data_IF_592973275284
#
_entry.id   IF_592973275284
#
_cell.length_a   1.000
_cell.length_b   1.000
_cell.length_c   1.000
_cell.angle_alpha   90.00
_cell.angle_beta   90.00
_cell.angle_gamma   90.00
#
_symmetry.space_group_name_H-M   'P 1'
#
loop_
_entity.id
_entity.type
_entity.pdbx_description
1 polymer ?
#
# COMPACT_ATOMS: atom_id res chain seq x y z
N UNK A 1 -8.29 1.04 3.23
CA UNK A 1 -6.55 0.56 2.67
C UNK A 1 -6.50 -0.42 4.34
N UNK A 2 -5.83 0.04 5.54
CA UNK A 2 -5.74 -1.04 6.94
C UNK A 2 -6.24 -1.89 7.07
N UNK A 3 -8.04 -2.05 6.88
CA UNK A 3 -8.41 -3.04 7.45
C UNK A 3 -8.43 -4.59 6.00
N UNK A 4 -8.88 -3.50 5.27
CA UNK A 4 -8.40 -4.70 3.69
C UNK A 4 -7.23 -5.39 4.07
N UNK A 5 -6.29 -4.55 4.08
CA UNK A 5 -4.92 -5.10 4.13
C UNK A 5 -4.51 -6.19 4.84
N UNK A 6 -5.24 -6.16 6.11
CA UNK A 6 -5.06 -6.89 7.05
C UNK A 6 -5.93 -8.52 6.93
N UNK A 7 -6.99 -8.09 6.13
CA UNK A 7 -8.08 -9.13 5.65
C UNK A 7 -7.10 -9.67 4.29
N UNK A 8 -6.60 -9.25 3.90
CA UNK A 8 -5.95 -9.81 2.74
C UNK A 8 -4.75 -10.93 3.12
N UNK A 9 -3.65 -9.98 4.18
CA UNK A 9 -2.84 -10.69 4.49
C UNK A 9 -2.99 -11.87 5.14
N UNK A 10 -4.37 -11.87 6.00
CA UNK A 10 -5.09 -12.79 6.93
C UNK A 10 -4.92 -14.09 5.96
N UNK A 11 -5.83 -14.23 4.70
CA UNK A 11 -6.00 -14.58 3.62
C UNK A 11 -4.87 -15.46 3.00
N UNK A 12 -3.64 -14.49 2.56
CA UNK A 12 -2.71 -14.75 2.35
C UNK A 12 -1.37 -16.04 3.38
N UNK A 13 -1.84 -15.64 4.59
CA UNK A 13 -1.14 -16.57 5.26
C UNK A 13 -1.83 -18.04 5.56
N UNK A 14 -2.98 -17.61 5.47
CA UNK A 14 -4.05 -19.07 5.16
C UNK A 14 -3.71 -19.98 4.30
N UNK A 15 -3.91 -19.23 3.06
CA UNK A 15 -3.75 -20.23 1.70
C UNK A 15 -1.63 -20.56 1.33
N UNK A 16 -1.01 -20.01 2.28
CA UNK A 16 1.15 -20.07 2.08
C UNK A 16 0.92 -19.80 3.74
N UNK A 17 0.83 -21.38 4.80
CA UNK A 17 1.23 -20.75 6.42
C UNK A 17 2.77 -20.82 6.58
N UNK A 18 3.65 -21.14 5.26
CA UNK A 18 4.97 -21.26 5.68
C UNK A 18 5.59 -19.58 4.84
N UNK A 19 4.95 -19.26 4.13
CA UNK A 19 4.92 -17.67 3.63
C UNK A 19 6.19 -17.98 2.71
N UNK A 20 6.66 -18.99 2.10
CA UNK A 20 7.07 -19.53 0.54
C UNK A 20 7.35 -18.56 -0.30
N UNK A 21 6.11 -18.34 -1.12
CA UNK A 21 6.03 -17.80 -1.92
C UNK A 21 5.25 -16.32 -1.69
N UNK A 22 6.19 -15.59 -1.46
CA UNK A 22 6.24 -14.32 -1.18
C UNK A 22 6.01 -13.42 -2.21
N UNK A 23 6.61 -13.80 -3.03
CA UNK A 23 7.07 -13.16 -4.60
C UNK A 23 5.56 -13.32 -5.46
N UNK A 24 4.90 -14.39 -5.36
CA UNK A 24 3.26 -14.59 -5.65
C UNK A 24 2.62 -13.31 -5.37
N UNK A 25 2.59 -13.29 -3.61
CA UNK A 25 1.50 -12.52 -2.55
C UNK A 25 1.76 -11.14 -3.57
N UNK A 26 2.86 -10.77 -3.94
CA UNK A 26 2.61 -9.31 -4.81
C UNK A 26 1.96 -8.88 -5.49
N UNK A 27 2.64 -10.04 -6.75
CA UNK A 27 1.26 -10.10 -7.82
C UNK A 27 -0.11 -10.19 -7.47
N UNK A 28 -0.52 -11.34 -6.65
CA UNK A 28 -1.40 -11.26 -6.28
C UNK A 28 -2.21 -10.16 -5.68
N UNK A 29 -1.52 -8.82 -4.65
CA UNK A 29 -1.92 -7.92 -4.38
C UNK A 29 -2.23 -7.45 -5.34
N UNK A 30 -1.55 -7.38 -6.40
CA UNK A 30 -2.12 -6.12 -7.30
C UNK A 30 -3.18 -6.22 -8.55
N UNK A 31 -3.26 -7.61 -8.62
CA UNK A 31 -4.73 -8.25 -9.40
C UNK A 31 -5.57 -7.59 -7.61
N UNK A 32 -5.19 -7.93 -6.55
CA UNK A 32 -6.87 -7.66 -5.52
C UNK A 32 -6.97 -5.89 -5.11
N UNK A 33 -6.33 -5.23 -5.44
CA UNK A 33 -6.31 -3.64 -4.80
C UNK A 33 -7.43 -3.41 -5.64
N UNK A 34 -7.35 -3.96 -6.84
CA UNK A 34 -8.45 -2.86 -8.01
C UNK A 34 -8.03 -2.14 -8.84
N UNK A 35 -9.22 -1.08 -9.70
CA UNK A 35 -8.53 0.05 -10.35
C UNK A 35 -8.18 1.43 -9.81
N UNK A 36 -8.31 1.60 -8.79
CA UNK A 36 -7.75 2.46 -7.69
C UNK A 36 -6.77 2.50 -6.98
N UNK A 37 -6.91 1.12 -6.32
CA UNK A 37 -5.24 0.86 -5.97
C UNK A 37 -4.35 0.54 -7.41
N UNK A 38 -4.72 0.03 -8.77
CA UNK A 38 -3.71 0.16 -9.74
C UNK A 38 -3.61 1.42 -10.25
N UNK A 39 -4.25 2.83 -10.05
CA UNK A 39 -3.91 4.17 -10.56
C UNK A 39 -2.59 4.29 -9.55
N UNK A 40 -3.36 4.05 -7.97
CA UNK A 40 -2.23 4.44 -6.92
C UNK A 40 -0.67 3.58 -6.79
N UNK A 41 -0.83 2.47 -7.83
CA UNK A 41 0.41 1.52 -8.06
C UNK A 41 1.57 2.54 -9.06
N UNK A 42 0.92 3.25 -9.83
CA UNK A 42 1.08 3.83 -11.04
C UNK A 42 1.94 4.87 -10.53
N UNK A 43 2.16 5.73 -9.48
CA UNK A 43 2.50 6.94 -8.98
C UNK A 43 4.07 6.24 -8.28
N UNK A 44 3.74 5.34 -7.72
CA UNK A 44 5.60 4.40 -7.44
C UNK A 44 6.67 4.90 -8.06
N UNK A 45 7.66 5.04 -7.32
CA UNK A 45 8.86 4.76 -7.66
C UNK A 45 9.56 3.72 -7.34
N UNK A 46 10.11 3.58 -8.15
CA UNK A 46 11.17 1.87 -7.79
C UNK A 46 12.37 1.79 -8.24
N UNK A 47 13.22 1.53 -6.94
CA UNK A 47 14.73 1.20 -7.10
C UNK A 47 15.27 0.32 -8.27
N UNK A 48 14.38 -0.72 -8.54
CA UNK A 48 14.90 -1.65 -9.63
C UNK A 48 13.41 -2.82 -10.00
N UNK A 49 13.69 -3.23 -10.99
CA UNK A 49 12.61 -4.23 -11.37
C UNK A 49 11.80 -5.35 -10.51
N UNK A 50 12.77 -5.86 -9.43
CA UNK A 50 12.43 -6.86 -8.61
C UNK A 50 11.49 -6.32 -7.26
N UNK A 51 12.03 -5.10 -7.24
CA UNK A 51 10.88 -4.07 -6.09
C UNK A 51 9.68 -4.00 -6.91
N UNK A 52 8.97 -3.91 -7.73
CA UNK A 52 7.90 -4.04 -8.38
C UNK A 52 7.24 -5.00 -7.58
N UNK A 53 7.53 -5.99 -7.38
CA UNK A 53 6.61 -7.52 -6.87
C UNK A 53 6.69 -7.68 -5.72
N UNK A 54 7.83 -7.00 -5.01
CA UNK A 54 8.32 -7.68 -3.83
C UNK A 54 6.70 -6.96 -2.36
N UNK A 55 6.04 -7.67 -1.81
CA UNK A 55 5.22 -7.79 -1.54
C UNK A 55 5.24 -6.73 0.59
N UNK A 56 6.26 -6.30 0.63
CA UNK A 56 6.92 -6.06 1.54
C UNK A 56 7.26 -4.52 0.88
N UNK A 57 7.31 -4.29 0.05
CA UNK A 57 7.80 -2.83 -0.42
C UNK A 57 6.23 -2.23 -0.77
N UNK A 58 5.87 -3.26 -1.47
CA UNK A 58 4.63 -2.65 -2.23
C UNK A 58 3.52 -1.90 -0.91
N UNK A 59 3.21 -3.48 0.11
CA UNK A 59 2.72 -2.78 1.52
C UNK A 59 3.28 -1.33 1.65
N UNK A 60 4.73 -1.14 1.85
CA UNK A 60 5.15 -0.13 2.77
C UNK A 60 4.76 1.34 1.82
N UNK A 61 4.48 1.32 0.60
CA UNK A 61 4.27 2.23 -0.36
C UNK A 61 2.77 2.58 -0.22
N UNK A 62 1.97 1.32 0.03
CA UNK A 62 0.42 1.85 -0.34
C UNK A 62 -0.20 2.21 1.19
N UNK A 63 0.87 1.90 2.29
CA UNK A 63 0.70 2.65 3.76
C UNK A 63 1.07 3.94 4.06
N UNK A 64 2.04 4.12 2.91
CA UNK A 64 2.80 5.66 3.21
C UNK A 64 1.58 6.15 2.04
N UNK A 65 1.20 5.95 1.06
CA UNK A 65 0.56 6.58 0.76
C UNK A 65 -1.17 7.26 0.97
N UNK A 66 -1.51 5.60 1.76
CA UNK A 66 -2.87 5.96 2.02
C UNK A 66 -2.61 6.57 3.61
N UNK A 67 -1.95 6.75 3.85
CA UNK A 67 -1.49 7.42 5.38
C UNK A 67 -0.86 9.11 5.61
N UNK A 68 -0.29 9.45 4.54
CA UNK A 68 -0.14 10.94 4.19
C UNK A 68 -0.37 11.41 2.58
N UNK A 69 -0.14 10.65 1.58
CA UNK A 69 -0.84 11.50 0.29
C UNK A 69 -2.13 11.45 -0.10
N UNK A 70 -3.01 10.75 0.76
CA UNK A 70 -4.83 10.98 0.16
C UNK A 70 -5.03 11.44 1.61
N UNK A 71 -4.30 12.39 2.58
CA UNK A 71 -4.35 13.16 3.39
C UNK A 71 -4.93 14.85 2.79
N UNK A 72 -6.34 14.82 2.41
CA UNK A 72 -6.66 16.08 1.75
C UNK A 72 -6.88 17.15 3.14
N UNK A 73 -6.66 18.42 3.27
CA UNK A 73 -6.69 19.10 4.47
C UNK A 73 -8.20 19.63 4.36
N UNK A 74 -8.35 19.16 5.51
CA UNK A 74 -9.87 19.31 5.80
C UNK A 74 -10.03 20.74 5.58
N UNK A 75 -11.67 21.32 5.22
CA UNK A 75 -11.60 22.68 5.18
C UNK A 75 -11.84 23.40 6.07
N UNK A 76 -11.70 22.20 7.14
CA UNK A 76 -11.30 23.19 8.93
C UNK A 76 -10.51 23.14 9.43
N UNK A 77 -9.21 22.68 9.08
CA UNK A 77 -8.30 22.05 9.29
C UNK A 77 -7.09 23.23 9.17
N UNK A 78 -6.62 23.68 9.94
CA UNK A 78 -5.37 24.76 10.21
C UNK A 78 -4.27 24.22 9.56
N UNK A 79 -3.84 25.26 8.93
CA UNK A 79 -2.80 24.56 7.62
C UNK A 79 -1.23 24.44 8.08
N UNK A 80 -1.15 24.86 9.25
CA UNK A 80 0.42 25.17 9.95
C UNK A 80 -0.15 23.70 10.49
N UNK A 81 -1.07 22.92 10.85
CA UNK A 81 -1.32 22.11 11.85
C UNK A 81 -1.04 20.53 10.40
N UNK A 82 -1.72 21.01 9.71
CA UNK A 82 -1.62 20.05 8.39
C UNK A 82 -0.50 19.60 7.61
N UNK A 83 0.08 20.76 7.39
CA UNK A 83 1.91 20.83 7.16
C UNK A 83 2.68 19.83 8.23
N UNK A 84 2.26 20.52 9.52
CA UNK A 84 3.43 19.51 10.66
C UNK A 84 3.38 18.31 10.39
N UNK A 85 2.33 17.73 10.38
CA UNK A 85 1.52 16.35 10.53
C UNK A 85 1.75 15.84 9.00
N UNK A 86 2.67 16.27 7.77
CA UNK A 86 3.26 15.63 6.67
C UNK A 86 4.91 15.63 6.82
N UNK A 87 5.41 16.44 8.16
CA UNK A 87 6.75 15.85 8.03
C UNK A 87 7.55 14.78 8.88
#
# INVERSE_FOLDING_TARGET
WFSWKNEFLTYMKSADQAENDKEKWGMMLLNRVGPIGQEIYRTFTFDNDYSKEDINILLNKFDHYCAFENRKKSTDEDIDIYVNNLK
#
